data_IF_595852905730
#
_entry.id   IF_595852905730
#
_cell.length_a   1.000
_cell.length_b   1.000
_cell.length_c   1.000
_cell.angle_alpha   90.00
_cell.angle_beta   90.00
_cell.angle_gamma   90.00
#
_symmetry.space_group_name_H-M   'P 1'
#
loop_
_entity.id
_entity.type
_entity.pdbx_description
1 polymer ?
#
# COMPACT_ATOMS: atom_id res chain seq x y z
N UNK A 1 35.99 -9.67 -60.53
CA UNK A 1 34.82 -11.04 -60.97
C UNK A 1 35.43 -12.05 -59.93
N UNK A 2 34.15 -12.40 -59.30
CA UNK A 2 34.06 -13.67 -58.31
C UNK A 2 35.07 -14.46 -57.31
N UNK A 3 35.11 -14.48 -56.18
CA UNK A 3 34.30 -14.98 -55.81
C UNK A 3 35.07 -15.43 -54.07
N UNK A 4 34.05 -15.45 -53.13
CA UNK A 4 33.89 -16.63 -52.15
C UNK A 4 35.00 -16.51 -50.53
N UNK A 5 34.73 -16.27 -49.59
CA UNK A 5 35.42 -16.88 -48.08
C UNK A 5 34.94 -17.96 -47.90
N UNK A 6 36.03 -18.83 -47.39
CA UNK A 6 35.70 -19.60 -45.88
C UNK A 6 36.19 -19.39 -44.37
N UNK A 7 36.33 -19.11 -43.55
CA UNK A 7 35.25 -19.60 -42.33
C UNK A 7 35.89 -19.81 -41.29
N UNK A 8 35.81 -18.84 -40.15
CA UNK A 8 36.76 -18.91 -38.74
C UNK A 8 35.40 -19.79 -38.12
N UNK A 9 36.63 -20.71 -38.25
CA UNK A 9 36.04 -21.72 -37.06
C UNK A 9 36.23 -21.33 -35.39
N UNK A 10 35.31 -20.95 -34.87
CA UNK A 10 35.07 -20.95 -33.66
C UNK A 10 34.72 -21.87 -32.82
N UNK A 11 35.79 -22.45 -32.44
CA UNK A 11 35.71 -23.48 -31.21
C UNK A 11 35.01 -23.13 -29.97
N UNK A 12 33.70 -23.84 -29.85
CA UNK A 12 33.01 -23.79 -28.85
C UNK A 12 33.47 -24.54 -27.60
N UNK A 13 33.83 -24.58 -26.84
CA UNK A 13 34.40 -24.85 -25.83
C UNK A 13 33.23 -24.46 -24.75
N UNK A 14 32.77 -25.37 -24.79
CA UNK A 14 31.27 -25.62 -23.74
C UNK A 14 32.42 -26.56 -22.53
N UNK A 15 32.71 -25.92 -21.34
CA UNK A 15 32.86 -26.13 -19.94
C UNK A 15 31.44 -26.14 -19.13
N UNK A 16 31.14 -27.82 -18.89
CA UNK A 16 30.19 -28.24 -17.97
C UNK A 16 31.28 -28.46 -16.86
N UNK A 17 30.67 -27.98 -15.73
CA UNK A 17 30.67 -28.38 -14.12
C UNK A 17 29.87 -27.14 -13.73
N UNK A 18 29.20 -27.24 -12.42
CA UNK A 18 28.82 -27.97 -11.36
C UNK A 18 27.69 -28.03 -11.23
N UNK A 19 26.67 -29.14 -10.73
CA UNK A 19 25.78 -29.39 -9.87
C UNK A 19 26.16 -28.66 -8.68
N UNK A 20 25.20 -27.76 -8.20
CA UNK A 20 25.09 -27.43 -6.51
C UNK A 20 23.98 -26.18 -6.11
N UNK A 21 22.41 -27.16 -6.27
CA UNK A 21 21.58 -26.17 -5.19
C UNK A 21 21.07 -24.99 -6.56
N UNK A 22 20.19 -25.67 -7.15
CA UNK A 22 19.26 -24.67 -7.76
C UNK A 22 18.55 -24.22 -6.62
N UNK A 23 18.58 -22.90 -6.04
CA UNK A 23 17.48 -22.10 -5.70
C UNK A 23 16.32 -21.93 -6.29
N UNK A 24 15.27 -22.49 -6.17
CA UNK A 24 13.96 -22.26 -6.83
C UNK A 24 14.24 -20.52 -6.86
N UNK A 25 13.92 -20.16 -8.22
CA UNK A 25 14.22 -18.72 -8.75
C UNK A 25 13.40 -18.06 -7.36
N UNK A 26 13.34 -17.60 -6.67
CA UNK A 26 12.56 -16.15 -5.56
C UNK A 26 11.20 -15.81 -6.68
N UNK A 27 10.40 -16.42 -6.90
CA UNK A 27 9.44 -15.66 -7.73
C UNK A 27 9.52 -14.22 -7.08
N UNK A 28 9.71 -13.38 -7.69
CA UNK A 28 9.72 -11.49 -7.49
C UNK A 28 8.52 -11.06 -6.87
N UNK A 29 8.31 -11.45 -5.69
CA UNK A 29 6.29 -11.41 -5.11
C UNK A 29 6.79 -9.78 -5.69
N UNK A 30 5.84 -9.11 -5.68
CA UNK A 30 5.09 -7.82 -6.19
C UNK A 30 5.51 -7.37 -4.85
N UNK A 31 6.36 -5.97 -4.84
CA UNK A 31 6.42 -5.19 -3.39
C UNK A 31 5.21 -4.46 -3.57
N UNK A 32 5.35 -3.81 -2.45
CA UNK A 32 4.34 -3.36 -1.58
C UNK A 32 4.06 -1.61 -2.65
N UNK A 33 4.87 -1.39 -3.18
CA UNK A 33 5.35 0.35 -4.00
C UNK A 33 4.78 -0.05 -5.40
N UNK A 34 4.72 -1.84 -5.70
CA UNK A 34 4.51 -1.62 -7.04
C UNK A 34 2.62 -1.75 -6.77
N UNK A 35 2.07 -2.71 -5.50
CA UNK A 35 1.19 -3.26 -5.65
C UNK A 35 0.25 -1.56 -5.34
N UNK A 36 1.04 -0.65 -4.78
CA UNK A 36 0.32 0.47 -4.98
C UNK A 36 0.16 1.09 -6.49
N UNK A 37 0.73 0.93 -6.88
CA UNK A 37 1.01 1.12 -8.55
C UNK A 37 0.00 0.64 -9.21
N UNK A 38 -0.48 -0.66 -9.20
CA UNK A 38 -1.65 -0.98 -9.81
C UNK A 38 -2.48 -0.73 -9.33
N UNK A 39 -4.37 -1.44 -10.24
CA UNK A 39 -4.81 -1.20 -9.82
C UNK A 39 -5.24 -1.96 -8.68
N UNK A 40 -6.64 -1.77 -7.59
CA UNK A 40 -6.48 -2.36 -6.70
C UNK A 40 -7.63 -3.92 -6.68
N UNK A 41 -7.96 -3.78 -8.24
CA UNK A 41 -8.31 -5.30 -7.82
C UNK A 41 -7.84 -6.74 -8.36
N UNK A 42 -6.33 -6.05 -8.42
CA UNK A 42 -5.32 -6.99 -8.54
C UNK A 42 -5.11 -7.54 -7.52
N UNK A 43 -5.46 -7.10 -5.86
CA UNK A 43 -5.19 -7.56 -5.07
C UNK A 43 -6.42 -7.68 -4.21
N UNK A 44 -7.35 -8.09 -4.38
CA UNK A 44 -8.75 -9.02 -4.13
C UNK A 44 -7.97 -10.14 -4.25
N UNK A 45 -7.56 -10.61 -5.58
CA UNK A 45 -7.35 -12.26 -5.97
C UNK A 45 -5.65 -12.50 -5.23
N UNK A 46 -5.42 -11.27 -4.68
CA UNK A 46 -4.16 -12.15 -3.93
C UNK A 46 -4.12 -12.55 -2.92
N UNK A 47 -3.43 -13.71 -2.12
CA UNK A 47 -3.68 -14.63 -1.32
C UNK A 47 -3.63 -13.62 0.27
N UNK A 48 -4.45 -13.92 1.25
CA UNK A 48 -4.10 -12.91 2.51
C UNK A 48 -2.72 -13.09 2.88
N UNK A 49 -1.91 -14.19 2.60
CA UNK A 49 -0.82 -14.01 3.31
C UNK A 49 0.38 -13.26 2.34
N UNK A 50 -0.13 -13.31 1.01
CA UNK A 50 0.80 -12.26 0.36
C UNK A 50 0.37 -10.70 0.51
N UNK A 51 -0.71 -10.65 0.82
CA UNK A 51 -0.93 -9.40 1.25
C UNK A 51 -0.77 -8.28 2.43
N UNK A 52 -0.90 -9.56 3.75
CA UNK A 52 -0.22 -9.38 5.01
C UNK A 52 1.09 -9.18 4.62
N UNK A 53 2.16 -9.83 4.09
CA UNK A 53 3.95 -9.80 3.70
C UNK A 53 3.80 -8.25 3.17
N UNK A 54 3.07 -7.62 2.22
CA UNK A 54 2.97 -6.30 1.62
C UNK A 54 2.58 -5.26 2.39
N UNK A 55 1.89 -5.76 3.12
CA UNK A 55 0.98 -4.42 5.03
C UNK A 55 2.69 -4.39 5.31
N UNK A 56 3.18 -5.84 5.72
CA UNK A 56 4.48 -5.53 6.77
C UNK A 56 5.52 -4.63 6.26
N UNK A 57 5.01 -4.76 4.66
CA UNK A 57 6.32 -4.01 4.66
C UNK A 57 6.10 -2.71 3.99
N UNK A 58 4.84 -2.06 3.54
CA UNK A 58 4.27 -0.75 3.94
C UNK A 58 4.68 -0.33 5.15
N UNK A 59 4.06 -0.84 6.40
CA UNK A 59 4.23 -0.32 7.91
C UNK A 59 6.01 -0.02 8.35
N UNK A 60 6.66 -1.29 8.04
CA UNK A 60 8.41 -0.95 8.04
C UNK A 60 8.59 0.26 7.31
N UNK A 61 8.37 0.04 6.13
CA UNK A 61 8.70 1.68 5.22
C UNK A 61 8.48 3.19 5.72
N UNK A 62 7.16 2.99 6.37
CA UNK A 62 6.53 4.15 6.76
C UNK A 62 7.26 4.41 8.22
N UNK A 63 7.94 3.34 9.06
CA UNK A 63 8.78 3.58 10.11
C UNK A 63 9.81 4.10 9.71
N UNK A 64 10.61 3.84 8.83
CA UNK A 64 11.64 3.67 8.26
C UNK A 64 11.45 5.74 7.83
N UNK A 65 10.76 5.97 7.22
CA UNK A 65 10.79 7.70 6.52
C UNK A 65 10.15 8.26 7.35
N UNK A 66 9.40 8.16 9.07
CA UNK A 66 8.78 8.82 9.77
C UNK A 66 9.94 10.39 10.41
N UNK A 67 8.92 11.38 9.62
CA UNK A 67 9.55 12.65 10.39
C UNK A 67 10.24 13.08 8.58
N UNK A 68 11.15 12.49 8.01
CA UNK A 68 11.51 12.91 7.07
C UNK A 68 10.95 13.71 6.04
N UNK A 69 11.58 14.97 5.20
CA UNK A 69 11.41 15.52 4.45
C UNK A 69 10.68 14.80 3.50
N UNK A 70 9.67 15.04 2.75
CA UNK A 70 8.30 14.42 1.98
C UNK A 70 8.59 14.91 0.30
N UNK A 71 9.99 15.35 0.74
CA UNK A 71 10.59 15.89 -0.69
C UNK A 71 11.03 14.46 -1.62
N UNK A 72 11.34 13.50 -1.47
CA UNK A 72 11.00 11.92 -1.53
C UNK A 72 9.94 11.61 -1.43
N UNK A 73 9.67 10.48 -2.58
CA UNK A 73 8.26 9.55 -2.82
C UNK A 73 8.08 8.62 -1.45
N UNK A 74 7.60 9.59 -0.10
CA UNK A 74 7.26 8.53 0.94
C UNK A 74 5.78 8.48 0.77
N UNK A 75 5.81 7.06 1.61
CA UNK A 75 4.21 6.32 1.43
C UNK A 75 3.09 7.04 2.31
N UNK A 76 3.41 8.66 3.13
CA UNK A 76 2.62 8.51 4.01
C UNK A 76 3.10 10.03 3.93
N UNK A 77 2.80 10.84 2.97
CA UNK A 77 2.94 11.98 3.18
C UNK A 77 1.86 13.05 3.83
N UNK A 78 2.08 13.93 4.87
CA UNK A 78 1.81 14.92 5.57
C UNK A 78 2.04 15.99 5.87
N UNK A 79 1.06 17.21 5.21
CA UNK A 79 1.10 18.72 5.75
C UNK A 79 0.92 19.06 6.73
N UNK A 80 2.10 19.33 7.68
CA UNK A 80 2.38 20.19 9.14
C UNK A 80 2.95 21.20 9.28
N UNK A 81 2.57 21.76 10.32
CA UNK A 81 2.85 22.89 10.12
C UNK A 81 3.81 24.09 8.92
N UNK A 82 3.00 23.69 7.77
CA UNK A 82 3.68 24.65 6.81
C UNK A 82 4.15 23.38 5.94
N UNK A 83 4.88 22.69 6.43
CA UNK A 83 5.95 21.61 5.87
C UNK A 83 5.45 20.25 5.56
N UNK A 84 5.69 19.82 4.52
CA UNK A 84 5.49 18.79 3.95
C UNK A 84 6.36 17.53 4.62
N UNK A 85 6.35 16.36 5.19
CA UNK A 85 7.02 15.81 6.05
C UNK A 85 6.43 14.27 5.83
N UNK A 86 6.79 13.27 5.78
CA UNK A 86 6.64 12.10 6.26
C UNK A 86 5.88 11.70 7.53
N UNK A 87 4.66 11.08 7.42
CA UNK A 87 3.84 10.92 8.66
C UNK A 87 4.44 9.89 9.78
N UNK A 88 4.48 9.98 10.92
CA UNK A 88 4.91 8.84 11.90
C UNK A 88 4.33 7.40 11.64
N UNK A 89 5.62 6.86 11.32
CA UNK A 89 5.07 5.36 11.03
C UNK A 89 4.30 4.30 11.85
N UNK A 90 3.47 3.56 11.66
CA UNK A 90 2.51 2.49 12.38
C UNK A 90 2.88 0.97 12.94
N UNK A 91 2.26 0.61 13.80
CA UNK A 91 2.52 -0.71 14.11
C UNK A 91 1.60 -1.88 13.46
N UNK A 92 2.34 -3.02 12.83
CA UNK A 92 1.70 -3.57 11.35
C UNK A 92 0.53 -4.11 12.36
N UNK A 93 0.45 -4.31 13.53
CA UNK A 93 -0.64 -4.75 14.23
C UNK A 93 -1.67 -3.72 14.74
N UNK A 94 -1.52 -2.49 13.79
CA UNK A 94 -2.53 -1.32 14.07
C UNK A 94 -3.62 -1.83 13.74
N UNK A 95 -4.96 -2.24 14.09
CA UNK A 95 -6.24 -2.26 13.19
C UNK A 95 -6.88 -1.03 12.88
N UNK A 96 -5.91 -0.79 11.78
CA UNK A 96 -6.89 0.40 10.79
C UNK A 96 -8.20 0.03 10.58
N UNK A 97 -8.83 -0.56 10.21
CA UNK A 97 -10.50 -0.58 10.72
C UNK A 97 -11.38 -0.91 11.65
N UNK A 98 -10.65 -0.85 12.93
CA UNK A 98 -11.16 -0.11 14.32
C UNK A 98 -10.85 1.15 14.40
N UNK A 99 -11.91 2.54 13.89
CA UNK A 99 -11.77 3.74 14.03
C UNK A 99 -11.39 3.88 15.96
N UNK A 100 -10.80 4.71 16.33
CA UNK A 100 -10.87 5.04 17.55
C UNK A 100 -11.94 6.20 17.66
N UNK A 101 -12.36 5.92 19.43
CA UNK A 101 -13.58 6.78 20.21
C UNK A 101 -12.78 7.85 20.07
N UNK A 102 -11.60 8.22 19.97
CA UNK A 102 -10.96 9.74 19.61
C UNK A 102 -12.08 10.55 18.64
N UNK A 103 -12.02 10.12 17.51
CA UNK A 103 -12.36 10.79 16.66
C UNK A 103 -14.11 11.19 16.52
N UNK A 104 -14.30 11.68 17.64
CA UNK A 104 -15.85 11.70 18.13
C UNK A 104 -16.44 13.35 17.57
N UNK A 105 -15.18 14.27 16.97
CA UNK A 105 -15.39 15.38 16.55
C UNK A 105 -15.22 15.79 14.60
N UNK A 106 -14.51 14.39 14.06
CA UNK A 106 -14.18 14.39 12.92
C UNK A 106 -15.15 14.25 11.83
N UNK A 107 -15.52 14.99 11.01
CA UNK A 107 -16.24 15.27 10.09
C UNK A 107 -15.53 14.71 8.65
N UNK A 108 -15.69 13.88 8.10
CA UNK A 108 -15.28 13.24 6.81
C UNK A 108 -16.45 13.27 5.87
N UNK A 109 -15.89 13.49 4.42
CA UNK A 109 -16.80 13.85 3.35
C UNK A 109 -15.98 12.72 2.45
N UNK A 110 -16.31 11.60 1.59
CA UNK A 110 -16.25 10.79 1.07
C UNK A 110 -16.73 11.10 -0.72
N UNK A 111 -17.39 11.76 -0.78
CA UNK A 111 -18.17 12.42 -1.98
C UNK A 111 -16.73 12.96 -3.04
N UNK A 112 -17.67 12.48 -4.60
CA UNK A 112 -16.49 12.72 -5.12
C UNK A 112 -17.17 14.13 -5.80
N UNK A 113 -15.95 15.08 -5.35
CA UNK A 113 -16.08 16.51 -5.60
C UNK A 113 -14.79 16.61 -6.98
N UNK A 114 -13.75 16.11 -6.76
CA UNK A 114 -12.64 16.10 -7.93
C UNK A 114 -12.21 14.71 -8.04
N UNK A 115 -12.25 13.91 -7.80
CA UNK A 115 -11.56 12.91 -7.69
C UNK A 115 -12.77 11.20 -8.42
N UNK A 116 -11.97 10.25 -8.15
CA UNK A 116 -12.58 9.37 -8.52
C UNK A 116 -13.77 8.61 -7.08
N UNK A 117 -15.20 8.27 -7.67
CA UNK A 117 -16.32 7.52 -6.89
C UNK A 117 -15.50 6.46 -6.08
N UNK A 118 -15.64 6.37 -4.59
CA UNK A 118 -15.89 5.00 -3.68
C UNK A 118 -16.65 4.33 -4.09
N UNK A 119 -16.22 3.27 -4.33
CA UNK A 119 -17.33 1.92 -4.67
C UNK A 119 -18.15 1.34 -3.40
N UNK A 120 -19.40 1.37 -3.52
CA UNK A 120 -20.15 1.52 -2.06
C UNK A 120 -20.49 -0.15 -2.04
N UNK A 121 -19.84 -0.91 -3.35
CA UNK A 121 -19.98 -2.84 -3.02
C UNK A 121 -19.61 -3.42 -1.85
N UNK A 122 -20.30 -3.95 -1.13
CA UNK A 122 -19.44 -5.00 -0.41
C UNK A 122 -18.42 -6.05 -0.76
N UNK A 123 -17.31 -6.36 -0.23
CA UNK A 123 -15.89 -6.77 -0.85
C UNK A 123 -15.26 -7.70 0.06
N UNK A 124 -15.59 -9.31 0.07
CA UNK A 124 -15.19 -10.26 1.08
C UNK A 124 -13.63 -9.81 1.75
N UNK A 125 -12.76 -9.91 0.49
CA UNK A 125 -11.28 -9.43 0.26
C UNK A 125 -11.28 -7.67 1.49
N UNK A 126 -11.83 -6.76 1.69
CA UNK A 126 -12.15 -5.98 2.58
C UNK A 126 -13.03 -6.35 4.32
N UNK A 127 -13.08 -7.63 4.36
CA UNK A 127 -13.73 -7.84 5.78
C UNK A 127 -15.29 -7.95 5.52
N UNK A 128 -15.67 -7.95 4.43
CA UNK A 128 -17.01 -7.14 4.06
C UNK A 128 -17.62 -5.99 3.94
N UNK A 129 -16.83 -5.38 4.37
CA UNK A 129 -16.81 -3.48 3.66
C UNK A 129 -16.88 -3.46 2.62
N UNK A 130 -17.53 -1.91 2.02
CA UNK A 130 -17.45 -1.38 0.96
C UNK A 130 -15.44 -0.65 0.68
N UNK A 131 -15.36 -0.09 -0.29
CA UNK A 131 -14.14 0.40 -0.62
C UNK A 131 -14.51 1.99 0.80
N UNK A 132 -15.40 2.20 0.42
CA UNK A 132 -15.96 3.45 0.92
C UNK A 132 -15.70 3.18 2.68
N UNK A 133 -16.72 2.14 2.93
CA UNK A 133 -16.64 1.89 4.78
C UNK A 133 -15.32 1.99 4.81
N UNK A 134 -14.33 1.12 4.29
CA UNK A 134 -12.87 0.79 4.61
C UNK A 134 -12.09 2.34 4.55
N UNK A 135 -12.44 3.15 3.69
CA UNK A 135 -11.65 4.19 3.27
C UNK A 135 -12.10 5.29 4.81
N UNK A 136 -13.43 5.15 5.10
CA UNK A 136 -13.45 6.26 6.09
C UNK A 136 -12.91 5.90 7.48
N UNK A 137 -13.21 4.20 7.74
CA UNK A 137 -12.28 3.76 8.96
C UNK A 137 -11.20 4.08 9.23
N UNK A 138 -9.83 3.77 7.99
CA UNK A 138 -9.03 4.25 8.11
C UNK A 138 -8.50 5.32 8.08
N UNK A 139 -8.84 6.57 7.70
CA UNK A 139 -8.99 7.94 7.43
C UNK A 139 -8.98 8.21 8.96
N UNK A 140 -10.07 7.68 9.65
CA UNK A 140 -10.14 8.18 11.31
C UNK A 140 -9.42 7.53 12.03
N UNK A 141 -8.76 6.34 11.74
CA UNK A 141 -7.63 5.70 12.86
C UNK A 141 -6.54 6.29 12.18
N UNK A 142 -6.10 6.89 11.02
CA UNK A 142 -4.74 7.55 10.33
C UNK A 142 -4.17 9.15 10.94
N UNK A 143 -5.74 9.23 11.18
CA UNK A 143 -6.00 10.67 11.33
C UNK A 143 -5.55 11.50 12.85
N UNK A 144 -6.43 10.06 13.49
CA UNK A 144 -6.21 9.99 15.17
C UNK A 144 -4.53 9.61 15.51
N UNK A 145 -3.83 8.51 14.75
CA UNK A 145 -2.76 8.04 15.14
C UNK A 145 -1.97 9.31 14.90
N UNK A 146 -1.73 10.10 14.23
CA UNK A 146 -0.85 11.46 13.16
C UNK A 146 -1.08 12.35 14.29
N UNK A 147 -2.19 12.36 14.97
CA UNK A 147 -2.28 13.41 15.93
C UNK A 147 -3.43 14.58 15.04
N UNK A 148 -3.74 14.37 13.93
CA UNK A 148 -4.22 15.34 12.80
C UNK A 148 -5.46 15.86 13.59
N UNK A 149 -5.98 17.24 14.49
CA UNK A 149 -7.01 17.67 14.77
C UNK A 149 -7.56 18.48 13.59
N UNK A 150 -8.35 18.44 12.53
CA UNK A 150 -8.63 18.97 11.25
C UNK A 150 -9.91 20.21 12.18
N UNK A 151 -9.58 21.45 11.86
CA UNK A 151 -10.29 22.87 12.60
C UNK A 151 -12.10 22.59 11.74
N UNK A 152 -12.25 21.45 10.69
CA UNK A 152 -13.22 21.54 9.60
C UNK A 152 -13.75 19.85 9.18
N UNK A 153 -14.46 20.12 8.03
CA UNK A 153 -14.47 18.70 7.31
C UNK A 153 -13.22 18.51 6.43
N UNK A 154 -13.09 17.20 6.93
CA UNK A 154 -11.50 16.68 5.69
C UNK A 154 -12.79 15.69 4.67
N UNK A 155 -12.11 16.43 3.34
CA UNK A 155 -12.62 15.32 2.27
C UNK A 155 -11.52 14.58 2.03
N UNK A 156 -11.71 13.30 2.12
CA UNK A 156 -11.46 12.10 1.37
C UNK A 156 -11.37 11.02 0.34
N UNK A 157 -10.22 11.70 -0.68
CA UNK A 157 -10.40 11.12 -1.88
C UNK A 157 -9.84 10.04 -2.63
N UNK A 158 -10.55 9.14 -3.50
CA UNK A 158 -9.85 7.82 -3.74
C UNK A 158 -8.90 8.43 -5.16
N UNK A 159 -7.27 7.86 -4.42
CA UNK A 159 -6.23 8.29 -5.33
C UNK A 159 -5.79 6.67 -6.15
N UNK A 160 -6.29 6.28 -6.55
CA UNK A 160 -5.86 5.19 -7.47
C UNK A 160 -4.31 5.03 -8.38
N UNK A 161 -3.78 4.75 -8.06
CA UNK A 161 -2.10 4.31 -8.58
C UNK A 161 -1.23 5.19 -8.33
N UNK A 162 -1.82 6.11 -7.06
CA UNK A 162 -1.12 6.79 -6.40
C UNK A 162 0.18 6.65 -5.79
N UNK A 163 1.71 6.97 -5.98
CA UNK A 163 2.98 6.13 -6.08
C UNK A 163 2.92 6.52 -4.12
N UNK A 164 1.87 6.98 -3.09
CA UNK A 164 1.92 6.98 -2.01
C UNK A 164 1.05 5.85 -1.39
N UNK A 165 0.95 5.44 0.00
CA UNK A 165 -0.63 4.76 0.26
C UNK A 165 -1.91 5.44 0.98
N UNK A 166 -1.12 6.73 1.37
CA UNK A 166 -2.06 7.97 2.23
C UNK A 166 -1.67 9.06 2.32
N UNK A 167 -2.11 10.01 1.59
CA UNK A 167 -1.37 11.63 1.49
C UNK A 167 -2.71 12.63 2.36
N UNK A 168 -1.92 13.31 2.99
CA UNK A 168 -2.89 14.27 4.17
C UNK A 168 -2.22 15.63 3.77
N UNK A 169 -2.62 16.85 2.60
CA UNK A 169 -2.38 17.81 1.85
C UNK A 169 -3.57 19.15 1.86
N UNK A 170 -3.51 19.97 2.37
CA UNK A 170 -4.02 20.76 2.24
C UNK A 170 -5.48 20.46 2.80
N UNK A 171 -5.63 19.96 3.68
CA UNK A 171 -6.84 19.59 4.61
C UNK A 171 -7.86 18.33 3.55
N UNK A 172 -7.23 17.56 2.94
CA UNK A 172 -7.87 16.78 1.57
C UNK A 172 -6.65 15.64 2.14
N UNK A 173 -7.34 14.65 2.59
CA UNK A 173 -6.84 12.95 2.80
C UNK A 173 -7.25 12.17 1.49
N UNK A 174 -6.12 11.51 0.83
CA UNK A 174 -6.33 11.17 -0.44
C UNK A 174 -5.76 9.41 0.22
N UNK A 175 -6.22 8.49 -0.41
CA UNK A 175 -5.96 7.20 0.26
C UNK A 175 -6.14 6.12 -1.44
N UNK A 176 -4.26 5.71 -1.59
CA UNK A 176 -4.68 4.85 -2.35
C UNK A 176 -5.63 3.24 -2.27
N UNK A 177 -6.50 2.88 -2.41
CA UNK A 177 -7.49 1.95 -2.46
C UNK A 177 -6.79 0.63 -2.20
N UNK A 178 -5.46 0.68 -3.37
CA UNK A 178 -4.30 -0.80 -3.10
C UNK A 178 -4.16 -0.87 -1.68
N UNK A 179 -3.87 0.15 -0.97
CA UNK A 179 -3.61 0.01 0.60
C UNK A 179 -4.64 -0.24 1.72
N UNK A 180 -6.11 -0.53 1.28
CA UNK A 180 -7.20 -0.72 1.75
C UNK A 180 -7.07 -2.53 1.78
N UNK A 181 -6.69 -2.69 0.75
CA UNK A 181 -6.96 -4.37 0.23
C UNK A 181 -5.45 -4.72 1.20
N UNK A 182 -4.11 -4.04 0.87
CA UNK A 182 -3.58 -4.74 1.82
C UNK A 182 -3.54 -4.68 3.22
N UNK A 183 -4.14 -3.50 3.92
CA UNK A 183 -4.85 -3.38 5.51
C UNK A 183 -5.57 -4.46 5.62
N UNK A 184 -6.80 -4.67 4.73
CA UNK A 184 -7.42 -5.69 5.47
C UNK A 184 -7.27 -7.04 5.21
N UNK A 185 -5.40 -7.43 5.32
CA UNK A 185 -5.24 -8.59 5.28
C UNK A 185 -4.94 -8.74 6.82
N UNK A 186 -4.75 -7.75 7.86
CA UNK A 186 -4.49 -7.47 9.06
C UNK A 186 -6.09 -7.15 9.74
N UNK A 187 -6.85 -7.90 11.00
CA UNK A 187 -7.97 -7.77 11.29
C UNK A 187 -8.14 -8.79 12.29
N UNK A 188 -9.02 -8.93 12.94
CA UNK A 188 -9.60 -9.71 14.39
C UNK A 188 -9.86 -11.17 13.51
N UNK A 189 -10.85 -11.10 12.34
CA UNK A 189 -11.11 -11.80 11.78
C UNK A 189 -9.85 -12.52 10.40
N UNK A 190 -8.75 -12.29 10.29
CA UNK A 190 -7.74 -12.55 9.29
C UNK A 190 -6.83 -13.18 9.87
N UNK A 191 -6.47 -13.49 11.87
CA UNK A 191 -6.26 -14.12 12.13
C UNK A 191 -6.54 -15.47 12.60
N UNK A 192 -5.74 -16.69 12.25
CA UNK A 192 -6.73 -17.94 12.71
C UNK A 192 -6.82 -17.69 13.93
N UNK A 193 -8.02 -18.14 14.67
CA UNK A 193 -8.35 -18.36 16.23
C UNK A 193 -8.07 -19.43 16.32
N UNK A 194 -6.75 -18.89 17.78
CA UNK A 194 -5.65 -19.30 17.91
C UNK A 194 -6.54 -20.93 18.77
N UNK A 195 -6.58 -22.11 18.50
CA UNK A 195 -6.87 -22.86 19.00
C UNK A 195 -5.70 -23.56 19.77
N UNK A 196 -7.07 -23.29 21.58
CA UNK A 196 -6.57 -23.59 22.49
C UNK A 196 -6.02 -24.52 23.39
#
# INVERSE_FOLDING_TARGET
MRRVLPGLLLSVVAVLTACGGAGTPVRATMSARQALAHPPEFLEFESPATRLEMFREVARQSDVEAGQAAQALVLFPISQNGELLAAPGFDVRMDLFQAPDAGKGLQLVLEARAGERWPEDRRESLQGLSEREAAELVARTLLAHWGIQPEGVVQVDRASSAPYAVAYVDGILRINPAFLYLAAAYGPASMPAALQ
#
